data_IF_630068751814
#
_entry.id   IF_630068751814
#
_cell.length_a   1.000
_cell.length_b   1.000
_cell.length_c   1.000
_cell.angle_alpha   90.00
_cell.angle_beta   90.00
_cell.angle_gamma   90.00
#
_symmetry.space_group_name_H-M   'P 1'
#
loop_
_entity.id
_entity.type
_entity.pdbx_description
1 polymer ?
#
# COMPACT_ATOMS: atom_id res chain seq x y z
N UNK A 1 25.23 19.21 17.66
CA UNK A 1 25.08 18.67 19.08
C UNK A 1 24.39 17.55 19.21
N UNK A 2 23.59 16.99 19.96
CA UNK A 2 23.06 15.55 19.74
C UNK A 2 23.58 14.75 18.81
N UNK A 3 24.05 14.95 17.46
CA UNK A 3 24.45 13.82 16.73
C UNK A 3 26.08 13.61 16.83
N UNK A 4 26.75 14.94 17.89
CA UNK A 4 28.16 14.69 17.77
C UNK A 4 28.31 14.01 18.86
N UNK A 5 26.97 13.55 19.93
CA UNK A 5 26.88 13.38 21.48
C UNK A 5 26.56 12.00 20.95
N UNK A 6 26.73 10.99 19.88
CA UNK A 6 26.93 9.74 19.82
C UNK A 6 28.15 9.09 19.38
N UNK A 7 28.78 8.51 20.17
CA UNK A 7 29.55 7.58 19.95
C UNK A 7 29.93 6.64 19.44
N UNK A 8 30.93 5.93 18.35
CA UNK A 8 30.58 5.00 17.65
C UNK A 8 31.92 3.92 17.83
N UNK A 9 31.21 2.22 17.95
CA UNK A 9 32.40 1.42 17.98
C UNK A 9 32.04 0.14 18.19
N UNK A 10 32.35 -0.87 19.44
CA UNK A 10 31.74 -1.94 19.67
C UNK A 10 30.36 -1.93 20.29
N UNK A 11 29.57 -2.46 19.66
CA UNK A 11 28.38 -2.49 20.45
C UNK A 11 28.51 -3.47 22.02
N UNK A 12 29.40 -4.17 22.18
CA UNK A 12 29.50 -4.51 23.56
C UNK A 12 30.09 -3.57 24.47
N UNK A 13 31.14 -2.32 24.14
CA UNK A 13 30.87 -1.31 25.19
C UNK A 13 29.87 -0.42 24.84
N UNK A 14 28.79 -0.46 26.12
CA UNK A 14 27.63 0.39 26.50
C UNK A 14 27.74 2.10 26.41
N UNK A 15 29.19 2.40 26.25
CA UNK A 15 29.22 4.08 25.90
C UNK A 15 28.68 4.14 24.29
N UNK A 16 28.66 3.08 23.64
CA UNK A 16 29.00 3.55 22.41
C UNK A 16 27.16 3.14 22.21
N UNK A 17 26.65 4.33 21.34
CA UNK A 17 25.21 4.21 20.76
C UNK A 17 25.03 3.72 19.22
N UNK A 18 26.24 4.01 18.42
CA UNK A 18 26.22 3.45 17.31
C UNK A 18 27.27 2.34 16.97
N UNK A 19 26.28 1.54 16.45
CA UNK A 19 27.91 0.08 15.86
C UNK A 19 28.08 0.12 14.92
N UNK A 20 28.96 -1.15 14.15
CA UNK A 20 29.35 -0.80 13.10
C UNK A 20 28.19 -0.86 11.73
N UNK A 21 29.06 -0.59 10.63
CA UNK A 21 27.49 -1.06 9.04
C UNK A 21 28.15 -2.40 8.89
N UNK A 22 27.58 -2.90 7.92
CA UNK A 22 26.97 -4.22 7.48
C UNK A 22 28.41 -4.68 6.97
N UNK A 23 28.98 -3.49 6.23
CA UNK A 23 30.04 -3.84 5.14
C UNK A 23 30.68 -2.64 4.67
N UNK A 24 31.62 -2.22 4.08
CA UNK A 24 32.33 -1.05 3.53
C UNK A 24 31.73 -0.22 2.82
N UNK A 25 31.84 1.41 3.05
CA UNK A 25 30.75 2.00 1.85
C UNK A 25 30.99 1.56 0.85
N UNK A 26 30.06 1.54 -0.34
CA UNK A 26 30.33 1.10 -1.61
C UNK A 26 29.97 2.22 -2.67
N UNK A 27 30.75 1.98 -3.99
CA UNK A 27 30.24 2.72 -4.73
C UNK A 27 29.40 4.34 -4.55
N UNK A 28 27.73 3.89 -4.46
CA UNK A 28 27.08 4.46 -4.31
C UNK A 28 26.96 5.64 -2.84
N UNK A 29 27.57 5.20 -1.81
CA UNK A 29 27.99 5.67 -0.58
C UNK A 29 29.39 6.73 -0.95
N UNK A 30 30.67 6.21 -1.61
CA UNK A 30 31.36 7.02 -2.03
C UNK A 30 31.31 8.19 -2.70
N UNK A 31 30.41 7.97 -3.46
CA UNK A 31 30.17 9.36 -4.58
C UNK A 31 29.07 10.13 -4.03
N UNK A 32 28.10 9.73 -2.96
CA UNK A 32 27.60 10.48 -2.28
C UNK A 32 28.15 11.11 -1.39
N UNK A 33 29.21 11.37 -0.56
CA UNK A 33 30.50 11.60 0.09
C UNK A 33 31.53 12.39 -0.71
N UNK A 34 31.66 12.00 -2.30
CA UNK A 34 32.58 12.79 -3.12
C UNK A 34 31.89 13.88 -3.44
N UNK A 35 30.96 13.61 -4.31
CA UNK A 35 30.23 14.73 -5.00
C UNK A 35 28.72 15.71 -3.62
N UNK A 36 29.55 16.88 -3.68
CA UNK A 36 28.93 17.83 -2.52
C UNK A 36 28.56 19.24 -3.55
N UNK A 37 27.35 19.62 -3.79
CA UNK A 37 27.08 20.36 -5.28
C UNK A 37 27.09 22.12 -4.68
N UNK A 38 27.26 22.95 -5.05
CA UNK A 38 27.87 24.22 -5.07
C UNK A 38 26.79 24.89 -3.50
N UNK A 39 25.58 24.29 -3.39
CA UNK A 39 24.48 24.96 -2.61
C UNK A 39 24.71 23.91 -1.44
N UNK A 40 25.64 22.85 -1.94
CA UNK A 40 25.36 22.31 -0.01
C UNK A 40 26.65 22.45 0.84
N UNK A 41 26.48 21.61 1.93
CA UNK A 41 27.39 21.68 2.71
C UNK A 41 27.41 20.60 3.75
N UNK A 42 28.40 20.51 4.25
CA UNK A 42 28.56 19.11 5.51
C UNK A 42 28.28 20.14 7.03
N UNK A 43 27.57 20.35 7.57
CA UNK A 43 27.17 20.59 9.14
C UNK A 43 28.07 19.46 9.75
N UNK A 44 28.30 18.37 9.59
CA UNK A 44 28.97 17.36 10.56
C UNK A 44 29.64 15.96 8.97
N UNK A 45 30.92 16.59 8.96
CA UNK A 45 31.46 15.91 7.67
C UNK A 45 31.30 14.70 8.14
N UNK A 46 31.65 13.70 7.10
CA UNK A 46 31.68 12.05 6.94
C UNK A 46 33.02 11.86 7.52
N UNK A 47 33.25 10.99 8.35
CA UNK A 47 34.34 10.84 8.92
C UNK A 47 34.04 9.12 9.71
N UNK A 48 34.97 8.85 10.37
CA UNK A 48 35.30 6.87 10.60
C UNK A 48 36.62 6.97 11.58
N UNK A 49 35.83 6.19 12.68
CA UNK A 49 36.32 6.19 14.25
C UNK A 49 37.76 5.89 13.40
N UNK A 50 39.07 6.08 14.21
CA UNK A 50 40.15 5.59 13.66
C UNK A 50 41.27 4.95 12.22
N UNK A 51 40.08 5.91 11.02
CA UNK A 51 40.12 5.13 9.61
C UNK A 51 39.76 4.26 9.13
N UNK A 52 38.51 3.57 10.23
CA UNK A 52 38.08 2.03 10.08
C UNK A 52 36.93 2.14 9.45
N UNK A 53 36.67 1.68 8.07
CA UNK A 53 35.61 1.83 7.32
C UNK A 53 34.55 1.20 7.45
N UNK A 54 34.64 0.89 8.49
CA UNK A 54 33.47 0.03 9.05
C UNK A 54 32.51 1.10 10.34
N UNK A 55 33.92 1.67 10.36
CA UNK A 55 33.29 2.53 11.92
C UNK A 55 33.09 3.46 11.39
N UNK A 56 31.98 3.89 10.72
CA UNK A 56 31.36 4.81 10.36
C UNK A 56 30.68 6.18 11.06
N UNK A 57 31.30 7.37 11.20
CA UNK A 57 30.50 8.41 12.38
C UNK A 57 29.63 9.42 11.82
N UNK A 58 28.39 9.90 12.16
CA UNK A 58 27.00 10.42 11.72
C UNK A 58 27.33 11.51 11.10
N UNK A 59 26.98 11.83 10.05
CA UNK A 59 27.38 13.16 9.17
C UNK A 59 25.85 13.98 8.57
N UNK A 60 25.89 14.92 8.59
CA UNK A 60 24.60 15.99 8.34
C UNK A 60 24.82 16.56 6.88
N UNK A 61 24.32 16.60 5.66
CA UNK A 61 24.48 17.16 4.76
C UNK A 61 23.21 18.01 4.85
N UNK A 62 23.30 19.63 4.53
CA UNK A 62 22.45 20.36 4.27
C UNK A 62 22.14 20.98 2.86
N UNK A 63 20.96 21.73 2.39
CA UNK A 63 20.70 21.97 1.55
C UNK A 63 20.79 21.07 0.24
N UNK A 64 20.39 19.83 0.36
CA UNK A 64 19.98 18.93 -0.38
C UNK A 64 18.84 19.71 -0.90
N UNK A 65 18.17 18.96 -2.76
CA UNK A 65 17.46 19.74 -3.19
C UNK A 65 17.06 18.42 -4.04
N UNK A 66 15.89 18.62 -4.07
CA UNK A 66 14.15 17.88 -5.09
C UNK A 66 14.78 17.36 -6.42
N UNK A 67 15.10 16.07 -6.75
CA UNK A 67 15.68 15.12 -7.69
C UNK A 67 17.57 14.68 -7.46
N UNK A 68 18.04 15.46 -6.28
CA UNK A 68 19.35 14.81 -6.37
C UNK A 68 19.53 13.72 -5.55
N UNK A 69 20.86 13.12 -5.91
CA UNK A 69 21.65 12.25 -5.86
C UNK A 69 20.92 11.23 -4.26
N UNK A 70 21.48 12.23 -3.36
CA UNK A 70 20.55 11.73 -1.78
C UNK A 70 19.41 11.60 -1.53
N UNK A 71 18.50 12.63 -2.43
CA UNK A 71 17.02 12.70 -2.12
C UNK A 71 16.57 11.47 -3.06
N UNK A 72 17.08 10.84 -3.92
CA UNK A 72 16.45 9.74 -4.60
C UNK A 72 17.06 8.39 -4.28
N UNK A 73 18.11 8.92 -4.15
CA UNK A 73 19.12 7.23 -3.40
C UNK A 73 19.34 7.05 -1.80
N UNK A 74 18.60 5.68 -1.65
CA UNK A 74 19.10 5.38 -0.08
C UNK A 74 20.49 5.01 -0.22
N UNK A 75 21.12 5.31 0.98
CA UNK A 75 22.64 5.11 1.18
C UNK A 75 22.62 4.13 2.27
N UNK A 76 21.97 3.86 2.95
CA UNK A 76 22.01 2.62 3.49
C UNK A 76 23.34 2.84 5.09
N UNK A 77 23.32 4.29 5.22
CA UNK A 77 24.25 4.90 6.31
C UNK A 77 24.25 5.95 6.65
N UNK A 78 25.05 6.18 8.06
CA UNK A 78 24.78 6.99 9.30
C UNK A 78 24.75 8.63 8.55
N UNK A 79 24.22 8.96 7.02
CA UNK A 79 24.22 10.31 6.19
C UNK A 79 22.42 10.24 6.56
N UNK A 80 22.49 12.29 7.20
CA UNK A 80 21.06 13.00 7.16
C UNK A 80 21.14 13.50 5.95
N UNK A 81 20.61 13.86 5.25
CA UNK A 81 20.18 14.31 4.15
C UNK A 81 18.81 15.80 4.74
N UNK A 82 19.30 17.21 5.05
CA UNK A 82 18.12 17.73 5.13
C UNK A 82 18.36 19.08 4.16
N UNK A 83 16.84 19.00 3.83
CA UNK A 83 15.93 19.68 2.68
C UNK A 83 14.86 20.85 2.98
N UNK A 84 14.99 21.65 2.74
CA UNK A 84 14.32 23.00 2.76
C UNK A 84 12.86 22.97 1.83
N UNK A 85 11.59 22.75 2.33
CA UNK A 85 10.75 23.13 1.96
C UNK A 85 9.92 24.76 2.43
N UNK A 86 9.53 25.42 1.57
CA UNK A 86 8.78 26.60 1.44
C UNK A 86 7.75 26.89 2.35
N UNK A 87 6.95 25.05 2.05
CA UNK A 87 5.61 25.01 3.26
C UNK A 87 5.71 23.59 3.16
N UNK A 88 4.20 22.86 3.91
CA UNK A 88 4.03 21.33 3.97
C UNK A 88 3.14 20.81 3.02
N UNK A 89 3.16 21.85 1.97
CA UNK A 89 2.66 20.73 0.67
C UNK A 89 3.47 20.43 -0.11
N UNK A 90 4.47 21.44 -0.22
CA UNK A 90 6.10 21.39 -0.98
C UNK A 90 7.23 20.32 -0.59
N UNK A 91 7.01 20.09 1.03
CA UNK A 91 7.61 19.19 2.13
C UNK A 91 6.80 17.88 1.38
N UNK A 92 5.56 17.99 1.04
CA UNK A 92 4.86 16.09 0.96
C UNK A 92 5.48 15.75 -0.06
N UNK A 93 5.42 17.14 -1.61
CA UNK A 93 5.84 16.46 -2.69
C UNK A 93 7.07 16.17 -2.57
N UNK A 94 7.90 16.92 -1.98
CA UNK A 94 9.36 16.21 -1.95
C UNK A 94 9.43 14.79 -1.79
N UNK A 95 8.67 14.63 -0.67
CA UNK A 95 9.01 12.79 0.12
C UNK A 95 8.37 12.10 -0.92
N UNK A 96 6.52 12.50 -1.34
CA UNK A 96 6.44 11.58 -2.24
C UNK A 96 7.03 11.18 -3.25
N UNK A 97 8.45 11.96 -3.94
CA UNK A 97 9.23 12.44 -5.04
C UNK A 97 10.56 11.11 -5.53
N UNK A 98 10.26 10.59 -4.12
CA UNK A 98 11.56 9.63 -4.05
C UNK A 98 11.41 8.12 -4.13
N UNK A 99 10.52 7.86 -5.55
CA UNK A 99 9.70 6.81 -5.93
C UNK A 99 10.16 5.52 -4.51
N UNK A 100 9.88 5.95 -3.13
CA UNK A 100 9.67 4.57 -2.13
C UNK A 100 8.58 5.26 -1.16
N UNK A 101 8.44 4.00 -0.25
CA UNK A 101 7.19 4.96 0.45
C UNK A 101 6.82 3.87 1.68
N UNK A 102 8.44 3.93 2.09
CA UNK A 102 7.96 3.22 3.59
C UNK A 102 7.58 3.32 4.73
N UNK A 103 8.44 4.68 5.35
CA UNK A 103 7.94 5.02 6.60
C UNK A 103 8.13 6.98 6.04
N UNK A 104 6.94 7.58 6.94
CA UNK A 104 7.35 8.78 6.88
C UNK A 104 6.72 9.51 8.02
N UNK A 105 7.27 10.49 8.55
CA UNK A 105 6.64 11.16 9.64
C UNK A 105 6.47 12.48 9.62
N UNK A 106 5.52 13.45 10.14
CA UNK A 106 5.09 14.69 10.85
C UNK A 106 5.68 14.94 12.15
N UNK A 107 6.09 16.13 12.14
CA UNK A 107 6.80 16.86 13.36
C UNK A 107 6.05 18.09 14.01
N UNK A 108 4.54 18.02 14.16
CA UNK A 108 3.69 19.10 14.20
C UNK A 108 2.27 19.08 15.51
N UNK A 109 2.68 20.21 16.45
CA UNK A 109 1.75 20.10 17.64
C UNK A 109 -0.24 20.56 16.64
N UNK A 110 -0.26 21.00 15.61
CA UNK A 110 -1.32 21.14 14.94
C UNK A 110 -2.37 20.22 13.98
N UNK A 111 -3.24 19.79 14.71
CA UNK A 111 -4.03 18.91 14.00
C UNK A 111 -4.31 19.27 13.19
N UNK A 112 -4.77 20.09 12.63
CA UNK A 112 -5.07 20.50 10.85
C UNK A 112 -3.85 19.95 9.68
N UNK A 113 -2.70 20.30 10.62
CA UNK A 113 -1.81 20.06 9.97
C UNK A 113 -1.39 18.40 9.38
N UNK A 114 -2.14 17.27 10.46
CA UNK A 114 -1.90 16.06 10.51
C UNK A 114 -2.84 15.73 9.39
N UNK A 115 -3.87 16.43 10.00
CA UNK A 115 -4.74 15.83 8.68
C UNK A 115 -4.78 16.31 7.55
N UNK A 116 -3.92 17.32 7.03
CA UNK A 116 -3.80 17.30 5.70
C UNK A 116 -2.32 16.55 4.80
N UNK A 117 -1.46 16.49 6.07
CA UNK A 117 -0.35 15.45 5.68
C UNK A 117 -1.03 13.92 5.61
N UNK A 118 -1.95 13.39 6.39
CA UNK A 118 -2.32 11.81 6.44
C UNK A 118 -3.08 11.91 5.37
N UNK A 119 -4.07 12.78 4.24
CA UNK A 119 -4.24 12.88 3.53
C UNK A 119 -3.55 12.60 1.97
N UNK A 120 -2.28 13.30 2.01
CA UNK A 120 -1.33 13.13 1.01
C UNK A 120 0.05 12.40 0.68
N UNK A 121 0.23 11.74 2.33
CA UNK A 121 1.28 11.25 2.05
C UNK A 121 1.13 9.62 1.41
N UNK A 122 1.99 9.30 0.70
CA UNK A 122 2.25 7.77 0.30
C UNK A 122 3.19 7.04 0.55
N UNK A 123 2.95 6.66 2.15
CA UNK A 123 3.52 5.67 2.62
C UNK A 123 2.77 4.59 3.33
N UNK A 124 3.50 3.35 3.92
CA UNK A 124 2.90 2.65 4.44
C UNK A 124 2.80 2.67 6.21
N UNK A 125 4.03 3.40 6.38
CA UNK A 125 4.13 3.80 7.53
C UNK A 125 4.13 4.72 8.09
N UNK A 126 3.47 5.37 9.05
CA UNK A 126 2.94 6.89 9.31
C UNK A 126 3.27 7.26 10.45
N UNK A 127 4.05 8.15 10.87
CA UNK A 127 4.27 8.82 12.26
C UNK A 127 4.16 9.91 12.34
N UNK A 128 3.09 10.34 13.61
CA UNK A 128 3.14 12.06 13.82
C UNK A 128 4.05 12.09 15.62
N UNK A 129 4.79 12.71 15.73
CA UNK A 129 5.45 12.84 16.66
C UNK A 129 5.97 12.56 18.02
N UNK A 130 6.68 11.29 16.45
CA UNK A 130 7.44 9.82 17.66
C UNK A 130 8.66 9.80 15.98
N UNK A 131 9.72 8.97 16.60
CA UNK A 131 10.68 8.90 15.54
C UNK A 131 10.00 7.32 14.54
N UNK A 132 10.36 7.13 13.78
CA UNK A 132 10.07 6.11 12.01
C UNK A 132 10.26 5.02 12.13
N UNK A 133 10.90 4.46 13.19
CA UNK A 133 11.86 3.42 13.67
C UNK A 133 11.44 2.43 14.69
N UNK A 134 11.60 1.19 14.83
CA UNK A 134 11.12 1.09 16.16
C UNK A 134 9.39 0.30 15.65
N UNK A 135 9.07 0.14 14.96
CA UNK A 135 7.49 -1.01 14.46
C UNK A 135 7.73 -1.94 15.55
N UNK A 136 6.05 -1.74 16.69
CA UNK A 136 6.04 -3.07 17.34
C UNK A 136 4.74 -3.99 16.69
N UNK A 137 5.09 -5.13 16.28
CA UNK A 137 4.08 -5.78 15.74
C UNK A 137 2.78 -5.85 16.27
N UNK A 138 1.72 -5.80 16.03
CA UNK A 138 0.00 -5.01 15.85
C UNK A 138 -0.19 -3.76 16.24
N UNK A 139 0.84 -2.92 16.67
CA UNK A 139 0.57 -1.74 17.21
C UNK A 139 0.85 -0.92 15.73
N UNK A 140 1.99 -1.14 15.31
CA UNK A 140 2.61 -0.62 13.99
C UNK A 140 2.96 -1.81 12.72
N UNK A 141 2.07 -2.67 12.29
CA UNK A 141 2.30 -3.16 11.37
C UNK A 141 2.98 -2.85 9.97
N UNK A 142 4.09 -3.64 9.84
CA UNK A 142 5.13 -3.00 9.14
C UNK A 142 5.48 -3.36 7.62
N UNK A 143 5.54 -2.38 6.27
CA UNK A 143 5.22 -2.55 5.11
C UNK A 143 4.78 -1.31 4.69
N UNK A 144 5.94 -1.20 2.97
CA UNK A 144 5.94 0.24 2.22
C UNK A 144 4.85 0.04 1.17
N UNK A 145 4.90 0.70 0.65
CA UNK A 145 4.17 0.56 -1.17
C UNK A 145 5.34 1.62 -2.12
N UNK A 146 4.60 1.41 -2.65
CA UNK A 146 5.71 2.17 -4.59
C UNK A 146 7.04 0.75 -4.13
N UNK A 147 8.14 1.20 -4.69
CA UNK A 147 9.54 0.65 -4.34
C UNK A 147 9.92 -0.06 -3.44
N UNK A 148 9.33 0.39 -2.53
CA UNK A 148 9.44 -0.43 -0.87
C UNK A 148 8.34 -1.52 -0.38
N UNK A 149 7.81 -2.20 -1.39
CA UNK A 149 7.07 -3.57 -1.63
C UNK A 149 7.64 -4.18 -2.97
N UNK A 150 7.26 -5.42 -2.87
CA UNK A 150 6.96 -6.46 -4.22
C UNK A 150 6.15 -7.16 -3.42
N UNK A 151 4.85 -7.15 -4.24
CA UNK A 151 3.46 -7.78 -4.18
C UNK A 151 2.38 -6.93 -3.93
N UNK A 152 1.59 -7.73 -3.29
CA UNK A 152 0.49 -7.27 -2.65
C UNK A 152 0.14 -6.16 -1.42
N UNK A 153 1.83 -6.15 -1.05
CA UNK A 153 1.56 -5.43 0.30
C UNK A 153 1.20 -5.28 1.06
N UNK A 154 0.89 -6.51 1.73
CA UNK A 154 0.46 -6.75 3.06
C UNK A 154 1.60 -6.48 4.58
N UNK A 155 1.17 -6.18 5.08
CA UNK A 155 2.15 -5.74 6.19
C UNK A 155 2.43 -6.79 6.90
N UNK A 156 3.60 -7.07 7.48
CA UNK A 156 4.00 -8.08 8.44
C UNK A 156 3.68 -7.49 10.01
N UNK A 157 3.03 -8.11 10.75
CA UNK A 157 2.48 -8.25 12.16
C UNK A 157 1.58 -7.66 12.43
N UNK A 158 0.40 -8.34 11.41
CA UNK A 158 -1.07 -8.12 11.89
C UNK A 158 -1.43 -9.65 10.73
N UNK A 159 -3.03 -9.54 11.07
CA UNK A 159 -3.86 -10.72 10.25
C UNK A 159 -3.51 -11.13 8.84
N UNK A 160 -3.44 -10.30 8.38
CA UNK A 160 -3.95 -10.34 6.79
C UNK A 160 -2.38 -11.16 5.91
N UNK A 161 -0.97 -10.98 6.70
CA UNK A 161 0.51 -11.26 6.54
C UNK A 161 0.21 -12.67 6.31
N UNK A 162 -0.56 -13.42 6.96
CA UNK A 162 -0.52 -15.08 6.63
C UNK A 162 -1.43 -15.68 5.65
N UNK A 163 -2.23 -14.77 5.08
CA UNK A 163 -2.84 -14.99 3.74
C UNK A 163 -2.52 -15.13 2.47
N UNK A 164 -0.73 -14.80 2.58
CA UNK A 164 -0.26 -14.78 1.10
C UNK A 164 0.50 -16.32 1.33
N UNK A 165 0.77 -17.15 2.56
CA UNK A 165 0.92 -18.10 2.53
C UNK A 165 0.22 -19.33 2.08
N UNK A 166 -0.94 -19.36 1.75
CA UNK A 166 -2.23 -20.15 2.14
C UNK A 166 -3.02 -20.31 1.09
N UNK A 167 -3.85 -21.61 0.10
CA UNK A 167 -4.42 -21.10 -0.86
C UNK A 167 -5.76 -20.97 0.14
N UNK A 168 -6.52 -20.14 -0.19
CA UNK A 168 -8.09 -19.27 0.14
C UNK A 168 -9.06 -19.87 -1.01
N UNK A 169 -10.03 -21.09 -0.35
CA UNK A 169 -10.91 -21.89 -0.69
C UNK A 169 -12.61 -21.21 -0.11
N UNK A 170 -13.35 -20.88 -0.26
CA UNK A 170 -14.80 -21.33 0.52
C UNK A 170 -16.15 -22.20 -0.72
N UNK A 171 -16.15 -22.60 0.25
CA UNK A 171 -17.35 -23.83 -0.14
C UNK A 171 -18.82 -23.02 -0.03
N UNK A 172 -18.62 -22.32 1.18
CA UNK A 172 -20.27 -21.85 1.18
C UNK A 172 -20.40 -20.71 1.57
N UNK A 173 -21.31 -20.37 1.08
CA UNK A 173 -21.38 -19.04 1.64
C UNK A 173 -21.63 -18.33 3.01
N UNK A 174 -20.95 -17.39 3.39
CA UNK A 174 -20.57 -16.67 4.77
C UNK A 174 -22.26 -15.45 4.81
N UNK A 175 -22.10 -15.52 6.24
CA UNK A 175 -23.39 -15.15 7.04
C UNK A 175 -23.56 -13.24 6.71
N UNK A 176 -21.97 -13.05 6.41
CA UNK A 176 -21.96 -11.59 6.44
C UNK A 176 -22.13 -11.14 4.74
N UNK A 177 -23.70 -10.71 4.71
CA UNK A 177 -23.77 -9.88 3.47
C UNK A 177 -24.79 -8.88 3.64
N UNK A 178 -24.75 -8.00 2.91
CA UNK A 178 -24.89 -6.70 2.90
C UNK A 178 -26.12 -6.22 1.43
N UNK A 179 -26.78 -6.42 1.42
CA UNK A 179 -27.83 -5.55 0.01
C UNK A 179 -27.40 -4.33 -0.04
N UNK A 180 -27.57 -4.20 -1.19
CA UNK A 180 -26.69 -2.96 -2.01
C UNK A 180 -27.77 -2.54 -3.28
N UNK A 181 -27.36 -1.50 -4.07
CA UNK A 181 -28.00 -1.32 -5.76
C UNK A 181 -27.59 -2.48 -6.76
N UNK A 182 -26.04 -2.97 -6.45
CA UNK A 182 -25.52 -3.81 -7.33
C UNK A 182 -25.99 -5.51 -7.13
N UNK A 183 -26.37 -5.73 -6.12
CA UNK A 183 -26.94 -7.23 -5.75
C UNK A 183 -28.21 -6.70 -5.99
N UNK A 184 -29.39 -6.03 -6.27
CA UNK A 184 -30.56 -5.74 -6.83
C UNK A 184 -30.20 -6.19 -7.77
N UNK A 185 -29.76 -4.99 -8.55
CA UNK A 185 -29.99 -5.00 -10.02
C UNK A 185 -29.09 -6.32 -10.93
N UNK A 186 -28.44 -7.27 -10.36
CA UNK A 186 -28.66 -8.91 -10.36
C UNK A 186 -29.11 -9.63 -10.32
N UNK A 187 -30.01 -9.17 -9.11
CA UNK A 187 -30.78 -10.15 -8.62
C UNK A 187 -32.11 -9.71 -9.67
N UNK A 188 -32.54 -8.89 -10.13
CA UNK A 188 -34.07 -8.09 -11.45
C UNK A 188 -32.99 -9.44 -12.50
N UNK A 189 -31.71 -9.27 -13.09
CA UNK A 189 -31.57 -10.01 -14.14
C UNK A 189 -31.80 -11.51 -14.37
N UNK A 190 -31.80 -12.24 -12.61
CA UNK A 190 -32.45 -13.45 -12.83
C UNK A 190 -33.76 -13.88 -13.19
N UNK A 191 -34.76 -12.90 -12.50
CA UNK A 191 -36.23 -13.39 -12.99
C UNK A 191 -35.96 -12.79 -14.43
N UNK A 192 -35.75 -12.64 -15.06
CA UNK A 192 -35.68 -12.31 -16.77
C UNK A 192 -35.50 -13.56 -17.47
N UNK A 193 -34.90 -14.84 -17.03
CA UNK A 193 -35.16 -16.09 -17.45
C UNK A 193 -34.03 -16.76 -18.43
N UNK A 194 -32.51 -16.08 -17.58
CA UNK A 194 -31.65 -16.51 -18.60
C UNK A 194 -31.13 -18.10 -17.30
N UNK A 195 -31.85 -18.82 -17.81
CA UNK A 195 -31.25 -20.49 -17.29
C UNK A 195 -29.73 -21.19 -17.56
N UNK A 196 -29.32 -20.32 -18.59
CA UNK A 196 -27.62 -20.99 -18.31
C UNK A 196 -27.13 -20.32 -17.47
N UNK A 197 -27.13 -18.98 -17.62
CA UNK A 197 -26.38 -18.40 -16.39
C UNK A 197 -26.42 -18.19 -14.85
N UNK A 198 -27.86 -19.07 -14.55
CA UNK A 198 -28.40 -18.66 -13.47
C UNK A 198 -27.38 -19.38 -12.10
N UNK A 199 -26.49 -20.29 -12.19
CA UNK A 199 -26.26 -20.40 -11.26
C UNK A 199 -24.81 -19.21 -11.36
N UNK A 200 -24.10 -19.34 -12.19
CA UNK A 200 -22.83 -17.91 -11.61
C UNK A 200 -23.57 -16.50 -11.55
N UNK A 201 -24.89 -16.12 -11.82
CA UNK A 201 -25.49 -15.25 -11.47
C UNK A 201 -25.21 -15.28 -9.97
N UNK A 202 -26.11 -16.12 -9.23
CA UNK A 202 -26.18 -16.39 -7.96
C UNK A 202 -24.82 -16.32 -7.51
N UNK A 203 -24.04 -16.99 -7.67
CA UNK A 203 -22.66 -16.71 -7.20
C UNK A 203 -22.27 -14.95 -7.03
N UNK A 204 -22.45 -14.13 -8.25
CA UNK A 204 -22.12 -13.01 -8.37
C UNK A 204 -22.83 -12.21 -7.30
N UNK A 205 -24.24 -12.27 -7.43
CA UNK A 205 -24.96 -11.74 -6.62
C UNK A 205 -24.79 -11.93 -4.89
N UNK A 206 -23.90 -13.05 -4.64
CA UNK A 206 -23.30 -13.61 -3.07
C UNK A 206 -22.16 -12.45 -3.17
N UNK A 207 -21.49 -12.62 -3.92
CA UNK A 207 -19.79 -11.88 -3.94
C UNK A 207 -20.67 -10.40 -4.20
N UNK A 208 -21.61 -9.82 -4.25
CA UNK A 208 -22.22 -8.05 -4.73
C UNK A 208 -22.43 -8.00 -3.00
N UNK A 209 -23.19 -9.10 -2.59
CA UNK A 209 -23.42 -9.01 -0.53
C UNK A 209 -22.17 -8.78 -0.04
N UNK A 210 -21.48 -9.59 -0.10
CA UNK A 210 -20.45 -10.09 0.53
C UNK A 210 -19.22 -8.94 0.55
N UNK A 211 -18.99 -8.48 -0.57
CA UNK A 211 -18.17 -7.57 -1.21
C UNK A 211 -18.39 -6.60 -0.16
N UNK A 212 -19.62 -5.75 -0.53
CA UNK A 212 -20.55 -4.44 0.04
C UNK A 212 -20.55 -4.83 1.96
N UNK A 213 -20.75 -5.41 2.27
CA UNK A 213 -20.47 -5.57 3.90
C UNK A 213 -19.11 -5.88 4.01
N UNK A 214 -18.35 -6.55 3.71
CA UNK A 214 -16.77 -5.94 3.92
C UNK A 214 -16.22 -4.88 3.94
N UNK A 215 -16.54 -4.60 2.81
CA UNK A 215 -15.83 -3.09 2.38
C UNK A 215 -16.24 -1.91 3.49
N UNK A 216 -17.62 -2.58 3.77
CA UNK A 216 -17.93 -0.89 4.96
C UNK A 216 -17.81 -1.54 6.27
N UNK A 217 -17.42 -2.52 6.78
CA UNK A 217 -16.75 -2.98 8.18
C UNK A 217 -15.64 -3.37 8.02
N UNK A 218 -14.75 -3.51 7.20
CA UNK A 218 -13.70 -3.96 7.16
C UNK A 218 -12.40 -2.64 6.61
N UNK A 219 -12.84 -2.67 5.09
CA UNK A 219 -11.86 -1.89 4.04
C UNK A 219 -12.18 -0.48 3.75
N UNK A 220 -13.23 -0.09 4.69
CA UNK A 220 -13.63 1.36 4.95
C UNK A 220 -13.31 2.01 6.49
N UNK A 221 -12.88 1.26 7.32
CA UNK A 221 -12.62 1.33 8.61
C UNK A 221 -10.88 1.77 8.95
N UNK A 222 -10.68 2.63 10.13
CA UNK A 222 -9.35 2.74 10.76
C UNK A 222 -9.98 1.78 12.44
N UNK A 223 -9.07 1.11 11.81
CA UNK A 223 -9.02 0.38 13.84
C UNK A 223 -7.65 0.30 14.27
N UNK A 224 -8.16 0.37 16.34
CA UNK A 224 -6.65 0.40 16.79
C UNK A 224 -7.11 -0.56 17.71
N UNK A 225 -6.04 -1.56 17.18
CA UNK A 225 -6.39 -3.25 17.67
C UNK A 225 -5.38 -3.17 19.22
N UNK A 226 -4.70 -2.24 19.86
CA UNK A 226 -3.91 -1.60 20.86
C UNK A 226 -4.35 -1.15 22.25
N UNK A 227 -5.05 -0.08 21.65
CA UNK A 227 -5.73 1.24 22.34
C UNK A 227 -4.26 1.79 23.50
N UNK A 228 -3.27 2.25 23.12
CA UNK A 228 -2.50 2.27 23.71
C UNK A 228 -2.93 3.59 24.30
N UNK A 229 -2.58 4.45 25.62
CA UNK A 229 -2.87 5.55 26.19
C UNK A 229 -1.86 6.65 26.01
N UNK A 230 -2.25 7.66 25.43
CA UNK A 230 -1.47 8.61 25.10
C UNK A 230 -1.06 8.51 23.45
N UNK A 231 -1.46 7.06 22.36
CA UNK A 231 -0.71 7.23 21.13
C UNK A 231 -2.04 6.62 20.24
N UNK A 232 -2.23 6.92 19.38
CA UNK A 232 -3.19 6.51 18.24
C UNK A 232 -2.75 5.68 17.67
N UNK A 233 -2.93 4.15 17.51
CA UNK A 233 -2.45 3.09 16.56
C UNK A 233 -3.46 2.53 15.55
N UNK A 234 -3.06 3.30 14.28
CA UNK A 234 -4.56 2.90 13.92
C UNK A 234 -3.82 2.10 12.47
N UNK A 235 -5.03 1.13 12.03
CA UNK A 235 -4.58 0.20 11.09
C UNK A 235 -6.24 0.66 10.13
N UNK A 236 -5.45 0.45 8.65
CA UNK A 236 -6.48 1.10 7.68
C UNK A 236 -6.19 0.23 6.74
N UNK A 237 -7.22 0.65 5.20
CA UNK A 237 -6.58 0.43 3.99
C UNK A 237 -6.56 1.40 2.67
N UNK A 238 -6.38 1.82 2.00
CA UNK A 238 -6.12 2.46 0.87
C UNK A 238 -6.27 2.25 -0.44
N UNK A 239 -7.33 2.21 -1.46
CA UNK A 239 -7.84 1.42 -2.65
C UNK A 239 -6.45 1.91 -3.27
N UNK A 240 -6.69 0.86 -4.14
CA UNK A 240 -5.55 1.14 -5.35
C UNK A 240 -6.39 2.65 -6.93
N UNK A 241 -5.24 2.79 -7.33
CA UNK A 241 -5.59 3.74 -7.77
C UNK A 241 -6.66 3.48 -9.27
N UNK A 242 -6.41 2.43 -9.97
CA UNK A 242 -6.38 1.42 -10.82
C UNK A 242 -6.41 0.32 -11.16
N UNK A 243 -7.38 -0.42 -11.81
CA UNK A 243 -7.18 -2.08 -12.44
C UNK A 243 -7.38 -2.09 -13.84
N UNK A 244 -6.28 -2.59 -14.04
CA UNK A 244 -6.50 -3.62 -15.16
C UNK A 244 -6.62 -4.77 -15.44
N UNK A 245 -7.91 -5.78 -16.14
CA UNK A 245 -8.59 -6.72 -15.84
C UNK A 245 -8.13 -7.20 -17.43
N UNK A 246 -7.58 -8.29 -17.55
CA UNK A 246 -7.12 -8.84 -18.87
C UNK A 246 -8.33 -10.42 -19.06
N UNK A 247 -9.51 -10.10 -19.72
CA UNK A 247 -10.16 -11.99 -19.69
C UNK A 247 -9.69 -12.43 -20.38
N UNK A 248 -9.58 -14.27 -20.28
CA UNK A 248 -9.14 -14.77 -20.60
C UNK A 248 -10.68 -15.82 -21.32
N UNK A 249 -10.34 -16.73 -21.93
CA UNK A 249 -11.33 -17.78 -22.30
C UNK A 249 -11.67 -18.55 -21.19
N UNK A 250 -10.64 -18.85 -20.10
CA UNK A 250 -10.59 -19.76 -18.55
C UNK A 250 -11.88 -19.30 -17.37
N UNK A 251 -11.94 -17.78 -17.89
CA UNK A 251 -12.77 -16.83 -16.59
C UNK A 251 -14.06 -17.76 -16.87
N UNK A 252 -14.92 -17.83 -15.56
CA UNK A 252 -16.09 -18.00 -15.66
C UNK A 252 -16.84 -16.57 -15.61
N UNK A 253 -18.07 -16.64 -15.92
CA UNK A 253 -19.14 -15.42 -15.80
C UNK A 253 -18.91 -15.06 -14.48
N UNK A 254 -18.86 -15.58 -13.36
CA UNK A 254 -18.66 -15.24 -11.81
C UNK A 254 -17.57 -14.49 -11.86
N UNK A 255 -16.31 -14.95 -12.14
CA UNK A 255 -15.02 -14.70 -12.03
C UNK A 255 -15.16 -13.06 -12.49
N UNK A 256 -15.85 -12.93 -13.83
CA UNK A 256 -15.45 -11.57 -14.65
C UNK A 256 -16.54 -10.96 -13.75
N UNK A 257 -17.61 -11.14 -13.27
CA UNK A 257 -18.40 -10.28 -12.65
C UNK A 257 -17.63 -10.03 -11.14
N UNK A 258 -16.79 -11.19 -10.46
CA UNK A 258 -16.57 -10.75 -9.21
C UNK A 258 -15.26 -9.87 -9.23
N UNK A 259 -14.40 -9.45 -10.21
CA UNK A 259 -13.50 -8.22 -10.99
C UNK A 259 -13.95 -7.55 -10.36
N UNK A 260 -15.29 -7.44 -11.50
CA UNK A 260 -15.73 -5.86 -11.54
C UNK A 260 -16.67 -5.47 -9.92
N UNK A 261 -17.16 -6.19 -9.48
CA UNK A 261 -17.88 -5.86 -8.24
C UNK A 261 -16.94 -5.51 -7.34
N UNK A 262 -15.73 -5.85 -7.17
CA UNK A 262 -14.48 -5.76 -6.27
C UNK A 262 -14.67 -4.11 -6.35
N UNK A 263 -14.30 -3.90 -8.09
CA UNK A 263 -13.88 -2.54 -8.30
C UNK A 263 -15.02 -1.82 -8.28
N UNK A 264 -15.84 -1.81 -8.56
CA UNK A 264 -17.53 -0.71 -8.38
C UNK A 264 -17.61 -0.66 -6.96
N UNK A 265 -17.79 -1.54 -6.26
CA UNK A 265 -17.86 -1.48 -4.58
C UNK A 265 -16.98 -0.77 -4.09
N UNK A 266 -15.42 -0.68 -4.35
CA UNK A 266 -14.47 -0.16 -3.90
C UNK A 266 -14.32 0.97 -5.23
N UNK A 267 -14.93 1.77 -5.63
CA UNK A 267 -14.89 3.11 -6.46
C UNK A 267 -13.80 2.68 -6.95
N UNK A 268 -13.03 1.75 -7.38
CA UNK A 268 -11.71 1.80 -8.16
C UNK A 268 -12.13 1.71 -9.63
N UNK A 269 -11.60 2.53 -10.68
CA UNK A 269 -11.35 2.66 -12.14
C UNK A 269 -10.81 1.45 -12.43
N UNK A 270 -11.59 0.81 -13.10
CA UNK A 270 -11.45 -0.43 -14.11
C UNK A 270 -11.50 -0.62 -15.41
N UNK A 271 -10.37 -1.23 -16.23
CA UNK A 271 -10.04 -0.86 -17.43
C UNK A 271 -9.83 -2.53 -17.55
N UNK A 272 -11.30 -3.36 -18.59
CA UNK A 272 -11.38 -4.27 -19.31
C UNK A 272 -10.26 -4.67 -20.46
N UNK A 273 -9.40 -5.98 -20.53
CA UNK A 273 -8.76 -5.86 -22.03
C UNK A 273 -9.49 -7.02 -22.48
N UNK A 274 -9.98 -6.88 -23.98
CA UNK A 274 -10.28 -8.50 -24.17
C UNK A 274 -9.13 -9.14 -25.97
N UNK A 275 -8.90 -9.93 -25.94
CA UNK A 275 -8.65 -10.01 -27.42
C UNK A 275 -9.47 -9.71 -28.25
N UNK A 276 -10.54 -10.31 -28.55
CA UNK A 276 -11.93 -10.39 -29.44
C UNK A 276 -12.70 -10.59 -28.94
N UNK A 277 -14.06 -10.19 -29.45
CA UNK A 277 -15.28 -10.57 -29.47
C UNK A 277 -15.92 -12.18 -28.71
N UNK A 278 -14.98 -13.36 -29.74
CA UNK A 278 -15.00 -14.44 -29.08
C UNK A 278 -14.21 -14.97 -28.50
N UNK A 279 -13.42 -14.54 -27.28
CA UNK A 279 -12.36 -14.64 -26.21
C UNK A 279 -12.88 -15.33 -25.19
N UNK A 280 -14.16 -15.05 -25.20
CA UNK A 280 -14.77 -16.07 -24.26
C UNK A 280 -16.63 -16.35 -24.27
N UNK A 281 -16.79 -17.03 -23.97
CA UNK A 281 -18.15 -17.67 -24.45
C UNK A 281 -19.45 -16.91 -23.28
N UNK A 282 -18.63 -16.27 -22.17
CA UNK A 282 -19.99 -15.72 -21.22
C UNK A 282 -20.07 -13.85 -21.99
N UNK A 283 -18.96 -13.55 -23.05
CA UNK A 283 -18.75 -11.79 -22.90
C UNK A 283 -19.86 -11.16 -22.93
N UNK A 284 -20.50 -11.66 -23.98
CA UNK A 284 -21.76 -11.05 -24.64
C UNK A 284 -22.67 -10.93 -23.25
N UNK A 285 -23.02 -11.51 -22.56
CA UNK A 285 -23.90 -11.41 -21.79
C UNK A 285 -23.56 -10.78 -20.12
N UNK A 286 -21.75 -11.05 -20.19
CA UNK A 286 -20.66 -10.34 -18.72
C UNK A 286 -21.03 -8.64 -19.17
N UNK A 287 -20.95 -8.25 -20.23
CA UNK A 287 -21.03 -6.87 -21.20
C UNK A 287 -22.53 -6.64 -21.33
N UNK A 288 -23.47 -7.34 -21.28
CA UNK A 288 -24.78 -6.28 -20.74
C UNK A 288 -25.12 -6.77 -19.14
N UNK A 289 -24.52 -7.08 -18.42
CA UNK A 289 -24.44 -7.16 -16.81
C UNK A 289 -23.63 -5.95 -16.75
N UNK A 290 -22.43 -5.52 -16.97
CA UNK A 290 -22.28 -4.47 -16.78
C UNK A 290 -23.05 -3.24 -17.35
N UNK A 291 -23.66 -3.00 -18.38
CA UNK A 291 -24.17 -1.97 -18.69
C UNK A 291 -25.26 -1.78 -17.86
N UNK A 292 -26.01 -2.92 -17.83
CA UNK A 292 -27.29 -2.49 -16.19
C UNK A 292 -26.65 -2.50 -14.98
N UNK A 293 -25.78 -2.70 -14.77
CA UNK A 293 -24.67 -2.32 -13.41
C UNK A 293 -24.26 -0.66 -13.52
N UNK A 294 -24.49 -0.09 -14.60
CA UNK A 294 -23.98 1.33 -15.28
C UNK A 294 -22.32 1.18 -14.66
N UNK A 295 -21.89 -0.07 -15.02
CA UNK A 295 -20.47 0.14 -14.54
C UNK A 295 -19.39 0.83 -15.76
N UNK A 296 -18.74 2.80 -14.71
CA UNK A 296 -18.00 2.96 -15.77
C UNK A 296 -16.66 1.89 -15.94
N UNK A 297 -16.64 0.81 -16.49
CA UNK A 297 -15.48 0.41 -16.84
C UNK A 297 -14.99 0.31 -18.71
N UNK A 298 -14.30 1.11 -19.10
CA UNK A 298 -13.82 0.70 -20.10
C UNK A 298 -13.33 -0.64 -21.20
N UNK A 299 -14.01 -0.97 -21.72
CA UNK A 299 -13.26 -1.81 -22.80
C UNK A 299 -12.54 -1.91 -23.87
N UNK A 300 -11.29 -2.69 -23.82
CA UNK A 300 -10.27 -1.88 -24.89
C UNK A 300 -10.07 -3.80 -25.61
N UNK A 301 -10.63 -3.86 -27.21
CA UNK A 301 -10.09 -4.90 -27.61
C UNK A 301 -8.74 -4.42 -28.16
N UNK A 302 -7.64 -5.89 -27.83
CA UNK A 302 -6.35 -5.55 -27.78
C UNK A 302 -5.49 -7.25 -27.94
N UNK A 303 -4.28 -7.33 -28.40
CA UNK A 303 -3.69 -8.39 -28.27
C UNK A 303 -3.04 -8.47 -26.50
N UNK A 304 -2.79 -9.77 -26.50
CA UNK A 304 -1.89 -9.42 -25.10
C UNK A 304 -0.56 -8.82 -25.31
N UNK A 305 0.11 -8.64 -26.02
CA UNK A 305 1.51 -7.56 -26.44
C UNK A 305 1.11 -6.46 -26.18
N UNK A 306 -0.33 -6.07 -27.00
CA UNK A 306 -0.64 -4.88 -26.52
C UNK A 306 -1.07 -4.24 -24.81
N UNK A 307 -1.71 -5.53 -24.38
CA UNK A 307 -2.07 -4.84 -23.15
C UNK A 307 -0.34 -5.34 -22.32
N UNK A 308 0.19 -5.83 -22.79
CA UNK A 308 1.37 -5.97 -21.50
C UNK A 308 2.52 -4.42 -22.01
N UNK A 309 2.34 -4.10 -22.96
CA UNK A 309 2.94 -2.63 -23.07
C UNK A 309 2.50 -1.64 -21.96
N UNK A 310 1.59 -1.71 -21.82
CA UNK A 310 0.41 -0.80 -20.96
C UNK A 310 0.35 -1.31 -19.16
N UNK A 311 1.37 -1.82 -18.68
CA UNK A 311 0.93 -2.52 -17.22
C UNK A 311 1.44 -1.78 -16.50
N UNK A 312 2.47 -0.43 -16.78
CA UNK A 312 2.79 0.71 -16.07
C UNK A 312 1.53 1.38 -15.68
N UNK A 313 0.69 1.63 -16.45
CA UNK A 313 -0.52 2.13 -16.47
C UNK A 313 -1.47 1.70 -15.37
N UNK A 314 -1.46 0.75 -14.62
CA UNK A 314 -2.22 -0.08 -13.70
C UNK A 314 -1.34 -0.02 -12.47
N UNK A 315 -2.17 -0.22 -10.94
CA UNK A 315 -1.92 -0.24 -9.77
C UNK A 315 -1.89 -1.59 -9.48
N UNK A 316 -2.92 -2.13 -9.99
CA UNK A 316 -2.97 -3.44 -10.03
C UNK A 316 -3.99 -4.24 -11.08
N UNK A 317 -3.37 -5.56 -11.45
CA UNK A 317 -3.36 -6.20 -12.99
C UNK A 317 -3.96 -7.35 -12.13
N UNK A 318 -5.11 -7.79 -12.92
CA UNK A 318 -5.71 -8.99 -12.60
C UNK A 318 -5.81 -9.69 -13.71
N UNK A 319 -5.37 -11.38 -13.64
CA UNK A 319 -4.98 -12.09 -14.93
C UNK A 319 -5.24 -13.79 -14.44
N UNK A 320 -6.32 -13.83 -14.44
CA UNK A 320 -7.11 -15.24 -13.98
C UNK A 320 -6.26 -16.16 -13.89
N UNK A 321 -4.95 -16.47 -15.26
CA UNK A 321 -4.67 -17.15 -16.11
C UNK A 321 -3.12 -17.36 -14.55
N UNK A 322 -2.74 -18.72 -14.20
CA UNK A 322 -1.68 -18.81 -13.68
C UNK A 322 -0.27 -19.57 -14.06
N UNK A 323 -0.44 -20.07 -15.62
CA UNK A 323 0.49 -20.83 -16.40
C UNK A 323 1.54 -19.39 -17.00
N UNK A 324 2.64 -19.48 -16.75
CA UNK A 324 3.72 -18.34 -17.25
C UNK A 324 3.21 -18.08 -18.75
N UNK A 325 3.36 -16.88 -19.01
CA UNK A 325 3.41 -16.32 -20.28
C UNK A 325 3.93 -14.72 -20.26
N UNK A 326 3.95 -14.18 -21.64
CA UNK A 326 4.36 -12.98 -22.04
C UNK A 326 3.95 -11.78 -20.81
N UNK A 327 2.54 -12.17 -20.25
CA UNK A 327 2.42 -10.87 -19.39
C UNK A 327 3.05 -11.28 -18.34
N UNK A 328 3.37 -12.41 -17.69
CA UNK A 328 4.00 -12.47 -16.52
C UNK A 328 5.81 -12.18 -16.78
N UNK A 329 6.00 -12.47 -17.85
CA UNK A 329 7.45 -11.81 -17.84
C UNK A 329 7.50 -10.50 -18.04
N UNK A 330 6.54 -9.64 -18.79
CA UNK A 330 6.84 -8.16 -18.68
C UNK A 330 6.56 -7.74 -17.12
N UNK A 331 5.34 -8.27 -16.82
CA UNK A 331 5.12 -7.82 -15.22
C UNK A 331 6.32 -8.19 -13.99
N UNK A 332 6.73 -8.85 -14.21
CA UNK A 332 8.25 -9.68 -13.67
C UNK A 332 9.35 -8.27 -14.16
N UNK A 333 9.30 -8.16 -15.05
CA UNK A 333 10.44 -7.10 -15.62
C UNK A 333 9.95 -5.82 -14.89
N UNK A 334 8.76 -5.68 -14.74
CA UNK A 334 8.23 -4.54 -14.46
C UNK A 334 8.22 -4.25 -12.42
N UNK A 335 8.50 -5.80 -11.87
CA UNK A 335 8.91 -5.47 -10.11
C UNK A 335 6.93 -5.40 -10.38
N UNK A 336 6.18 -5.91 -10.98
CA UNK A 336 4.71 -5.51 -10.85
C UNK A 336 4.16 -7.10 -10.06
N UNK A 337 2.99 -8.02 -9.70
CA UNK A 337 2.82 -9.02 -9.33
C UNK A 337 1.26 -8.71 -10.00
N UNK A 338 1.23 -9.51 -10.82
CA UNK A 338 -0.39 -10.12 -11.19
C UNK A 338 -0.85 -10.82 -10.18
N UNK A 339 -1.91 -10.51 -10.39
CA UNK A 339 -3.08 -10.88 -9.40
C UNK A 339 -3.90 -12.44 -9.59
N UNK A 340 -3.39 -13.55 -9.73
CA UNK A 340 -3.96 -14.32 -10.35
C UNK A 340 -4.74 -15.08 -9.96
N UNK A 341 -5.94 -15.44 -8.64
CA UNK A 341 -5.92 -15.63 -7.77
C UNK A 341 -7.77 -15.43 -8.45
N UNK A 342 -8.33 -16.67 -8.79
CA UNK A 342 -9.68 -16.13 -9.04
C UNK A 342 -11.00 -15.73 -7.87
N UNK A 343 -11.48 -14.70 -8.10
CA UNK A 343 -12.09 -14.50 -6.94
C UNK A 343 -12.65 -15.29 -5.96
N UNK A 344 -12.72 -14.77 -5.04
CA UNK A 344 -13.18 -15.68 -3.69
C UNK A 344 -14.53 -14.99 -3.53
N UNK A 345 -15.94 -16.00 -3.13
CA UNK A 345 -16.65 -15.36 -2.85
C UNK A 345 -16.90 -14.33 -1.80
N UNK A 346 -16.00 -14.64 -0.80
CA UNK A 346 -15.81 -14.02 0.33
C UNK A 346 -15.26 -12.41 0.04
N UNK A 347 -15.54 -11.34 0.54
CA UNK A 347 -15.11 -10.26 0.24
C UNK A 347 -14.41 -9.64 1.09
N UNK A 348 -14.02 -10.15 2.47
CA UNK A 348 -12.87 -10.56 3.36
C UNK A 348 -11.37 -10.77 2.89
N UNK A 349 -11.12 -11.22 2.08
CA UNK A 349 -10.01 -11.89 1.11
C UNK A 349 -10.12 -11.55 -0.13
N UNK A 350 -11.01 -11.53 -0.98
CA UNK A 350 -11.03 -10.72 -2.07
C UNK A 350 -10.73 -9.54 -2.39
N UNK A 351 -10.72 -8.38 -1.67
CA UNK A 351 -10.97 -7.00 -1.60
C UNK A 351 -9.26 -6.76 -1.22
N UNK A 352 -8.15 -7.79 -0.73
CA UNK A 352 -7.46 -7.66 -0.26
C UNK A 352 -6.43 -7.25 -1.67
N UNK A 353 -6.49 -7.84 -2.71
CA UNK A 353 -6.28 -7.18 -4.16
C UNK A 353 -6.16 -6.24 -4.43
N UNK A 354 -7.25 -5.60 -3.94
CA UNK A 354 -7.70 -3.96 -4.47
C UNK A 354 -7.11 -2.60 -3.61
N UNK A 355 -6.86 -3.72 -2.35
CA UNK A 355 -6.34 -2.34 -1.16
C UNK A 355 -4.62 -2.23 -0.75
N UNK A 356 -4.34 -1.35 -0.35
CA UNK A 356 -3.28 -1.32 0.51
C UNK A 356 -3.03 -1.29 1.71
N UNK A 357 -2.22 -2.04 2.38
CA UNK A 357 -2.94 -1.41 4.08
C UNK A 357 -1.73 -0.59 4.63
N UNK A 358 -2.45 0.13 5.67
CA UNK A 358 -1.03 1.53 6.11
C UNK A 358 -1.95 1.61 7.06
N UNK A 359 -0.51 1.95 8.03
CA UNK A 359 -0.46 2.29 9.66
C UNK A 359 0.09 3.68 9.83
N UNK A 360 -0.86 4.06 10.64
CA UNK A 360 -0.54 5.49 11.40
C UNK A 360 -0.57 5.55 12.83
N UNK A 361 0.70 5.70 13.58
CA UNK A 361 1.04 6.14 15.01
C UNK A 361 0.90 7.21 15.41
N UNK A 362 0.18 7.78 15.84
CA UNK A 362 0.23 9.53 16.28
C UNK A 362 0.83 9.58 18.11
N UNK A 363 1.61 9.97 18.38
CA UNK A 363 1.82 10.58 19.61
C UNK A 363 1.17 11.93 19.98
N UNK A 364 -0.08 11.42 20.81
CA UNK A 364 -1.18 12.92 20.87
C UNK A 364 -0.60 13.12 22.39
N UNK A 365 -0.21 13.02 23.37
CA UNK A 365 0.06 13.57 24.69
C UNK A 365 1.27 14.60 24.14
N UNK A 366 0.81 15.18 25.53
CA UNK A 366 2.04 16.09 25.54
C UNK A 366 2.79 16.13 27.07
N UNK A 367 3.70 15.44 27.05
CA UNK A 367 4.29 15.29 28.34
C UNK A 367 3.76 14.44 29.49
N UNK A 368 2.71 13.38 29.00
CA UNK A 368 1.81 12.70 29.67
C UNK A 368 0.80 13.13 29.43
N UNK A 369 -0.05 14.42 29.37
CA UNK A 369 -0.90 15.39 29.83
C UNK A 369 -1.70 14.84 28.55
N UNK A 370 -2.69 14.54 28.43
CA UNK A 370 -3.74 13.73 27.27
C UNK A 370 -4.73 14.81 26.65
N UNK A 371 -4.86 16.01 27.01
CA UNK A 371 -5.53 16.99 26.77
C UNK A 371 -6.94 16.50 26.87
N UNK A 372 -7.59 17.52 25.88
CA UNK A 372 -9.68 17.26 25.92
C UNK A 372 -9.57 15.80 25.37
N UNK A 373 -9.21 15.07 24.71
CA UNK A 373 -9.02 13.79 24.34
C UNK A 373 -9.58 12.31 25.52
N UNK A 374 -9.10 12.98 27.12
CA UNK A 374 -9.33 12.61 28.03
C UNK A 374 -10.98 12.33 28.25
N UNK A 375 -11.43 13.59 28.10
CA UNK A 375 -12.95 13.90 27.94
C UNK A 375 -13.63 12.94 27.25
N UNK A 376 -12.80 12.51 25.46
CA UNK A 376 -13.75 11.88 24.90
C UNK A 376 -14.11 10.14 25.03
N UNK A 377 -13.08 9.48 25.97
CA UNK A 377 -13.21 8.51 26.19
C UNK A 377 -14.20 8.45 27.30
N UNK A 378 -15.07 6.95 27.49
CA UNK A 378 -15.70 6.78 28.56
C UNK A 378 -14.57 5.91 29.33
N UNK A 379 -15.01 6.88 30.96
CA UNK A 379 -13.95 6.86 31.89
C UNK A 379 -13.54 5.51 32.19
N UNK A 380 -12.75 4.43 31.78
CA UNK A 380 -11.94 3.38 31.88
C UNK A 380 -11.64 3.24 33.52
N UNK A 381 -12.97 3.33 34.46
CA UNK A 381 -12.23 3.50 36.14
C UNK A 381 -13.17 2.06 36.12
N UNK A 382 -12.58 1.09 35.98
CA UNK A 382 -12.67 0.04 37.28
C UNK A 382 -11.56 -0.81 37.35
#
# INVERSE_FOLDING_TARGET
DATLSLSVGDPFDFKNKIGALADKPNEKVIKAIDELKSYENYEIPVSFVNDNPYLMKPSIKYGTKKGDFTHQTELFTPILSVMKAKDLDEAIEIVNSTGYGLTSALESLDEREWEYYLDRIEAGNIYINKPTTGAIVLRQPFGGVKKSAVGFGRKVGIFNYITQFVNTHQDEEDENALKNPLSETLESLTQKGYDEHTHELKRAIFMAKSYAYHYKHEFSQAKDYVKIRGEDNLFSYTKVKSVGYRITEKDTLSDMLGVALACLISQIPLTISIENERANKDLTFFLECLKTLRANAPIVYESLQKFSEKLHAFNRVRYLKSDLDLLHEQASALGMVLATTKPCLNGRFELLYYHLERSVSISYHRYGNLGSRVLRQPTCHK
#
